data_IF_309061816350
#
_entry.id   IF_309061816350
#
_cell.length_a   1.000
_cell.length_b   1.000
_cell.length_c   1.000
_cell.angle_alpha   90.00
_cell.angle_beta   90.00
_cell.angle_gamma   90.00
#
_symmetry.space_group_name_H-M   'P 1'
#
loop_
_entity.id
_entity.type
_entity.pdbx_description
1 polymer ?
#
# COMPACT_ATOMS: atom_id res chain seq x y z
N UNK A 1 -4.41 -1.99 -4.96
CA UNK A 1 -3.45 -2.77 -5.24
C UNK A 1 -2.17 -2.89 -6.42
N UNK A 2 -2.30 -2.18 -7.38
CA UNK A 2 -0.88 -2.06 -8.26
C UNK A 2 0.07 -1.56 -7.43
N UNK A 3 0.34 -0.62 -6.83
CA UNK A 3 1.50 -0.43 -5.97
C UNK A 3 2.41 -1.40 -5.06
N UNK A 4 1.55 -2.35 -4.81
CA UNK A 4 1.64 -3.31 -3.72
C UNK A 4 2.22 -4.57 -5.23
N UNK A 5 1.82 -4.57 -6.42
CA UNK A 5 2.45 -5.31 -7.57
C UNK A 5 3.61 -4.65 -7.93
N UNK A 6 3.30 -3.48 -8.47
CA UNK A 6 4.46 -2.26 -8.77
C UNK A 6 6.41 -2.31 -8.06
N UNK A 7 5.83 -2.28 -6.82
CA UNK A 7 6.98 -2.38 -5.67
C UNK A 7 7.09 -4.06 -5.61
N UNK A 8 6.70 -5.21 -5.46
CA UNK A 8 6.99 -6.28 -5.69
C UNK A 8 7.73 -6.48 -6.59
N UNK A 9 7.50 -6.05 -7.72
CA UNK A 9 8.48 -6.45 -9.14
C UNK A 9 9.87 -5.88 -9.48
N UNK A 10 9.79 -4.47 -8.49
CA UNK A 10 10.97 -3.34 -8.78
C UNK A 10 12.00 -3.94 -7.58
N UNK A 11 11.23 -4.76 -6.08
CA UNK A 11 12.16 -5.09 -4.64
C UNK A 11 12.36 -6.58 -4.99
N UNK A 12 11.75 -6.77 -5.34
CA UNK A 12 11.63 -8.45 -5.43
C UNK A 12 11.08 -9.38 -4.38
N UNK A 13 10.53 -8.44 -2.98
CA UNK A 13 10.50 -8.24 -1.77
C UNK A 13 9.50 -8.25 -1.14
N UNK A 14 8.20 -8.05 -0.45
CA UNK A 14 7.44 -7.25 0.37
C UNK A 14 7.91 -7.09 1.46
N UNK A 15 7.83 -5.49 1.39
CA UNK A 15 8.07 -4.28 2.88
C UNK A 15 7.41 -3.85 3.02
N UNK A 16 7.35 -3.55 4.14
CA UNK A 16 5.96 -2.20 4.88
C UNK A 16 5.72 -1.25 3.98
N UNK A 17 4.51 -1.39 4.04
CA UNK A 17 3.56 -0.44 3.03
C UNK A 17 3.40 1.06 4.15
N UNK A 18 3.40 2.05 4.38
CA UNK A 18 2.48 3.06 4.76
C UNK A 18 1.72 3.67 4.03
N UNK A 19 0.60 3.66 4.60
CA UNK A 19 -0.85 4.26 4.00
C UNK A 19 -1.35 5.34 5.12
N UNK A 20 -1.56 6.74 4.62
CA UNK A 20 -2.10 7.25 5.81
C UNK A 20 -3.66 7.34 5.47
N UNK A 21 -4.04 6.94 6.78
CA UNK A 21 -5.69 6.91 6.81
C UNK A 21 -6.26 8.02 7.68
N UNK A 22 -7.14 8.61 7.18
CA UNK A 22 -8.07 9.78 7.78
C UNK A 22 -8.66 9.68 9.35
N UNK A 23 -8.11 9.67 10.13
CA UNK A 23 -9.44 9.61 11.57
C UNK A 23 -10.53 10.89 11.98
N UNK A 24 -10.73 11.68 11.01
CA UNK A 24 -11.84 12.87 11.31
C UNK A 24 -13.25 12.06 11.69
N UNK A 25 -13.57 11.02 11.70
CA UNK A 25 -14.81 10.81 12.75
C UNK A 25 -14.72 11.42 14.53
N UNK A 26 -13.48 11.27 14.81
CA UNK A 26 -13.45 11.34 16.63
C UNK A 26 -12.83 12.74 16.30
N UNK A 27 -12.84 14.01 17.51
CA UNK A 27 -12.58 15.17 17.63
C UNK A 27 -10.83 14.96 17.70
N UNK A 28 -10.32 16.10 17.01
CA UNK A 28 -8.60 16.56 17.53
C UNK A 28 -7.89 15.43 16.78
N UNK A 29 -8.58 14.14 16.11
CA UNK A 29 -8.33 13.18 15.65
C UNK A 29 -7.35 13.88 14.45
N UNK A 30 -5.75 13.21 13.81
CA UNK A 30 -4.98 13.31 12.69
C UNK A 30 -5.71 12.22 11.26
N UNK A 31 -4.00 11.29 11.67
CA UNK A 31 -4.05 9.82 10.96
C UNK A 31 -3.61 9.04 11.70
N UNK A 32 -4.43 7.86 11.04
CA UNK A 32 -3.79 6.44 11.46
C UNK A 32 -3.11 5.36 10.04
N UNK A 33 -2.40 4.73 10.42
CA UNK A 33 -1.53 3.65 9.91
C UNK A 33 -2.37 2.94 8.98
N UNK A 34 -2.48 2.58 7.78
CA UNK A 34 -3.07 1.50 7.07
C UNK A 34 -1.96 0.70 6.44
N UNK A 35 -1.78 -0.53 7.09
CA UNK A 35 -1.06 -1.19 6.46
C UNK A 35 -1.24 -2.22 5.53
N UNK A 36 -0.79 -1.89 3.93
CA UNK A 36 -1.64 -2.02 3.01
C UNK A 36 -1.09 -3.44 2.63
N UNK A 37 0.29 -3.93 2.80
CA UNK A 37 0.52 -5.09 2.99
C UNK A 37 -0.12 -6.41 4.05
N UNK A 38 -0.76 -7.70 2.94
CA UNK A 38 -1.43 -8.48 4.22
C UNK A 38 -1.40 -9.60 3.22
N UNK A 39 -1.96 -10.57 3.75
CA UNK A 39 -1.88 -12.15 3.20
C UNK A 39 -2.47 -11.61 1.94
N UNK A 40 -3.81 -11.18 1.94
CA UNK A 40 -4.33 -11.29 0.69
C UNK A 40 -3.96 -10.56 -0.61
N UNK A 41 -2.86 -9.41 -0.42
CA UNK A 41 -2.38 -8.71 -1.55
C UNK A 41 -1.09 -9.63 -1.66
N UNK A 42 -0.88 -9.76 -0.83
CA UNK A 42 0.92 -10.66 -0.72
C UNK A 42 0.14 -11.81 -1.77
N UNK A 43 -0.78 -12.73 -1.60
CA UNK A 43 -1.21 -13.87 -2.86
C UNK A 43 -1.86 -13.01 -4.02
N UNK A 44 -2.42 -12.22 -3.95
CA UNK A 44 -2.53 -11.42 -5.39
C UNK A 44 -1.39 -11.30 -6.07
N UNK A 45 -0.51 -10.56 -5.56
CA UNK A 45 1.21 -10.00 -6.60
C UNK A 45 1.76 -11.63 -6.81
N UNK A 46 1.92 -12.46 -6.12
CA UNK A 46 2.35 -14.05 -6.10
C UNK A 46 1.74 -14.14 -7.54
N UNK A 47 0.08 -14.24 -7.39
CA UNK A 47 -0.10 -14.84 -8.62
C UNK A 47 -0.41 -14.42 -10.00
N UNK A 48 -0.11 -12.62 -9.81
CA UNK A 48 -0.16 -12.15 -10.64
C UNK A 48 1.29 -12.46 -11.74
N UNK A 49 2.62 -12.85 -10.74
CA UNK A 49 3.80 -13.17 -11.29
C UNK A 49 4.01 -14.18 -11.51
N UNK A 50 2.21 -15.44 -11.23
CA UNK A 50 2.92 -17.01 -11.40
C UNK A 50 2.48 -17.05 -13.58
N UNK A 51 3.30 -18.07 -13.82
CA UNK A 51 2.99 -17.97 -15.54
C UNK A 51 2.05 -19.13 -15.27
N UNK A 52 1.93 -19.86 -14.13
CA UNK A 52 0.94 -21.09 -14.27
C UNK A 52 -0.91 -20.64 -13.91
N UNK A 53 -0.95 -19.36 -12.94
CA UNK A 53 -2.07 -18.81 -12.62
C UNK A 53 -2.87 -18.45 -13.80
N UNK A 54 -4.32 -18.47 -13.80
CA UNK A 54 -4.69 -18.35 -14.79
C UNK A 54 -5.68 -16.69 -14.58
N UNK A 55 -6.24 -16.08 -15.22
CA UNK A 55 -6.54 -15.13 -15.08
C UNK A 55 -8.20 -14.80 -14.47
N UNK A 56 -9.28 -15.73 -14.06
CA UNK A 56 -10.13 -16.65 -13.61
C UNK A 56 -9.09 -16.48 -11.88
N UNK A 57 -8.35 -17.15 -11.87
CA UNK A 57 -7.32 -17.59 -9.88
C UNK A 57 -7.17 -16.05 -9.79
N UNK A 58 -6.09 -14.48 -10.66
CA UNK A 58 -5.56 -13.39 -10.46
C UNK A 58 -6.89 -12.79 -10.05
N UNK A 59 -8.09 -12.41 -10.97
CA UNK A 59 -9.06 -11.95 -10.34
C UNK A 59 -9.57 -12.33 -9.23
N UNK A 60 -9.93 -13.49 -9.38
CA UNK A 60 -10.51 -13.57 -8.05
C UNK A 60 -9.40 -13.47 -6.51
N UNK A 61 -7.93 -13.38 -6.71
CA UNK A 61 -6.92 -13.19 -5.66
C UNK A 61 -7.33 -11.29 -5.50
N UNK A 62 -7.36 -10.74 -6.85
CA UNK A 62 -7.26 -9.13 -6.62
C UNK A 62 -8.90 -8.91 -5.52
N UNK A 63 -9.70 -9.44 -6.33
CA UNK A 63 -10.92 -8.72 -5.34
C UNK A 63 -10.82 -9.26 -4.31
N UNK A 64 -10.20 -10.37 -3.99
CA UNK A 64 -10.21 -10.48 -2.27
C UNK A 64 -9.01 -9.63 -1.39
N UNK A 65 -7.89 -9.20 -2.38
CA UNK A 65 -6.96 -8.37 -1.48
C UNK A 65 -7.96 -6.66 -1.87
N UNK A 66 -8.76 -6.35 -2.44
CA UNK A 66 -9.38 -4.90 -2.25
C UNK A 66 -10.52 -5.20 -1.18
N UNK A 67 -11.02 -5.88 -0.98
CA UNK A 67 -12.19 -6.39 -0.15
C UNK A 67 -11.73 -6.25 0.94
N UNK A 68 -10.13 -7.36 1.39
CA UNK A 68 -9.93 -7.12 2.39
C UNK A 68 -8.80 -5.39 2.97
N UNK A 69 -8.40 -4.80 1.74
CA UNK A 69 -8.08 -3.46 2.14
C UNK A 69 -9.16 -2.51 3.20
N UNK A 70 -10.37 -2.65 1.33
CA UNK A 70 -11.10 -1.79 1.79
C UNK A 70 -11.90 -2.22 3.30
N UNK A 71 -11.90 -3.09 4.04
CA UNK A 71 -12.42 -2.78 5.01
C UNK A 71 -11.66 -2.97 5.94
N UNK A 72 -10.13 -2.97 5.82
CA UNK A 72 -9.31 -2.74 6.71
C UNK A 72 -8.88 -1.04 7.07
N UNK A 73 -9.31 -0.54 5.90
CA UNK A 73 -9.07 1.17 5.66
C UNK A 73 -10.21 1.60 6.57
N UNK A 74 -11.27 1.13 6.41
CA UNK A 74 -12.70 1.78 7.04
C UNK A 74 -12.56 1.16 9.24
N UNK A 75 -11.75 0.39 8.98
CA UNK A 75 -11.25 0.25 10.51
C UNK A 75 -10.29 1.31 11.45
N UNK A 76 -9.30 1.42 10.63
CA UNK A 76 -8.54 2.42 10.40
C UNK A 76 -9.25 3.66 10.59
N UNK A 77 -10.11 4.03 9.81
CA UNK A 77 -10.42 5.77 9.63
C UNK A 77 -11.53 5.87 11.15
N UNK A 78 -12.35 4.43 11.57
CA UNK A 78 -12.86 4.76 13.16
C UNK A 78 -11.69 4.23 13.99
N UNK A 79 -10.54 4.17 14.35
CA UNK A 79 -9.48 4.10 15.19
C UNK A 79 -9.23 3.01 15.51
N UNK A 80 -9.55 1.75 14.83
CA UNK A 80 -9.68 0.52 15.44
C UNK A 80 -8.44 -0.21 14.89
N UNK A 81 -7.37 0.44 14.33
CA UNK A 81 -5.86 0.18 13.69
C UNK A 81 -4.95 0.45 14.75
N UNK A 82 -3.57 -0.43 14.87
CA UNK A 82 -3.27 -0.66 15.66
C UNK A 82 -1.83 0.09 16.52
N UNK A 83 -1.32 1.14 14.51
CA UNK A 83 -0.28 1.77 15.15
C UNK A 83 0.13 2.83 15.74
N UNK A 84 -0.70 4.16 15.91
CA UNK A 84 -1.38 4.67 16.44
C UNK A 84 -1.15 4.72 18.30
N UNK A 85 -2.34 3.50 18.24
CA UNK A 85 -1.94 3.28 19.73
C UNK A 85 -0.68 2.07 20.00
N UNK A 86 -0.03 1.73 19.69
CA UNK A 86 1.31 1.28 19.42
C UNK A 86 2.40 2.33 20.14
N UNK A 87 2.57 3.47 19.10
CA UNK A 87 3.04 4.56 19.06
C UNK A 87 3.12 5.19 20.26
N UNK A 88 1.83 5.29 20.99
CA UNK A 88 1.55 6.13 22.28
C UNK A 88 2.25 4.96 23.48
N UNK A 89 1.97 4.23 23.54
CA UNK A 89 2.67 3.07 24.33
C UNK A 89 3.75 3.12 24.33
N UNK A 90 4.63 3.29 23.03
CA UNK A 90 5.78 3.66 23.38
C UNK A 90 6.37 5.03 23.77
N UNK A 91 5.78 6.32 23.17
CA UNK A 91 5.90 7.07 24.13
C UNK A 91 5.43 7.36 25.69
N UNK A 92 4.49 6.53 26.52
CA UNK A 92 4.48 6.16 27.32
C UNK A 92 5.77 5.66 28.13
N UNK A 93 6.17 4.43 27.29
CA UNK A 93 7.37 3.48 28.09
C UNK A 93 8.46 4.16 28.26
N UNK A 94 8.59 5.47 27.39
CA UNK A 94 9.71 6.12 27.60
C UNK A 94 9.58 7.39 28.21
N UNK A 95 8.65 8.00 28.69
CA UNK A 95 8.28 8.59 30.20
C UNK A 95 8.33 7.99 31.09
N UNK A 96 8.09 7.07 31.63
CA UNK A 96 8.24 5.96 32.43
C UNK A 96 9.29 5.06 32.79
N UNK A 97 10.59 5.34 31.99
CA UNK A 97 11.11 4.64 31.56
C UNK A 97 11.06 3.10 31.94
N UNK A 98 10.09 2.65 31.10
CA UNK A 98 9.89 1.17 30.89
C UNK A 98 10.00 0.48 29.69
N UNK A 99 11.16 -0.18 29.95
CA UNK A 99 11.81 -0.80 28.92
C UNK A 99 10.77 -2.45 28.22
N UNK A 100 10.65 -1.47 26.99
CA UNK A 100 9.58 -2.76 25.83
C UNK A 100 10.18 -3.27 24.83
N UNK A 101 11.16 -4.74 24.48
CA UNK A 101 11.45 -5.17 23.63
C UNK A 101 10.68 -5.07 22.88
N UNK A 102 9.40 -5.97 23.05
CA UNK A 102 8.56 -5.50 21.70
C UNK A 102 8.10 -4.07 21.28
N UNK A 103 8.20 -2.61 21.93
CA UNK A 103 7.84 -1.78 21.66
C UNK A 103 9.12 -1.18 21.10
N UNK A 104 10.32 -1.35 21.33
CA UNK A 104 11.36 -0.84 20.35
C UNK A 104 11.98 -1.81 19.24
N UNK A 105 11.27 -3.40 19.47
CA UNK A 105 11.21 -3.65 17.96
C UNK A 105 10.36 -3.57 16.75
N UNK A 106 8.99 -2.74 17.52
CA UNK A 106 8.02 -2.12 16.56
C UNK A 106 8.56 -1.11 16.06
N UNK A 107 8.89 0.18 17.00
CA UNK A 107 9.52 1.59 16.54
C UNK A 107 10.82 0.94 15.72
N UNK A 108 11.46 0.15 15.88
CA UNK A 108 12.90 0.22 14.92
C UNK A 108 12.23 -0.35 13.26
N UNK A 109 11.00 -0.89 13.13
CA UNK A 109 10.64 -1.54 11.80
C UNK A 109 10.37 0.02 10.96
N UNK A 110 11.38 -0.23 9.56
CA UNK A 110 11.36 0.52 8.65
C UNK A 110 10.56 0.36 7.03
N UNK A 111 9.31 1.79 7.00
CA UNK A 111 8.81 1.73 6.06
C UNK A 111 9.57 1.61 4.93
N UNK A 112 9.71 1.17 3.74
CA UNK A 112 10.11 1.03 2.64
C UNK A 112 9.23 1.62 1.54
N UNK A 113 7.71 2.03 1.55
CA UNK A 113 7.01 2.63 0.81
C UNK A 113 6.24 3.19 2.00
N UNK A 114 5.90 4.92 1.75
CA UNK A 114 4.70 5.41 2.38
C UNK A 114 4.00 6.63 1.19
N UNK A 115 2.53 6.29 1.66
CA UNK A 115 1.83 6.45 0.23
C UNK A 115 0.33 7.19 1.06
N UNK A 116 -0.04 8.49 0.69
CA UNK A 116 -1.21 8.96 1.12
C UNK A 116 -2.14 9.46 -0.44
N UNK A 117 -3.91 8.88 -0.12
CA UNK A 117 -4.36 9.43 -1.02
C UNK A 117 -5.02 11.04 -0.99
N UNK A 118 -4.82 12.12 -1.48
CA UNK A 118 -5.40 13.28 -1.25
C UNK A 118 -7.07 13.25 -1.71
N UNK A 119 -7.56 13.34 -0.76
CA UNK A 119 -8.98 13.47 -0.93
C UNK A 119 -9.69 14.74 -2.50
N UNK A 120 -10.28 14.15 -3.27
CA UNK A 120 -10.24 15.12 -4.50
C UNK A 120 -9.68 15.13 -5.76
N UNK A 121 -9.45 13.90 -6.16
CA UNK A 121 -8.45 13.88 -7.54
C UNK A 121 -9.49 13.72 -8.80
N UNK A 122 -10.87 12.98 -8.17
CA UNK A 122 -12.19 12.42 -8.90
C UNK A 122 -12.34 13.85 -9.87
N UNK A 123 -12.14 13.47 -11.29
CA UNK A 123 -13.25 14.62 -12.07
C UNK A 123 -11.90 15.82 -12.56
N UNK A 124 -10.58 15.36 -11.89
CA UNK A 124 -9.82 16.75 -12.26
C UNK A 124 -8.50 16.25 -13.53
N UNK A 125 -9.05 15.10 -14.06
CA UNK A 125 -8.18 14.24 -14.97
C UNK A 125 -8.85 13.21 -15.47
N UNK A 126 -8.57 13.12 -17.24
CA UNK A 126 -9.00 12.22 -17.85
C UNK A 126 -8.13 11.36 -17.86
N UNK A 127 -8.50 9.94 -16.88
CA UNK A 127 -7.84 8.81 -16.56
C UNK A 127 -7.62 7.91 -17.81
N UNK A 128 -8.71 7.68 -18.19
CA UNK A 128 -9.02 6.78 -19.42
C UNK A 128 -8.24 7.25 -20.64
N UNK A 129 -8.59 8.53 -20.82
CA UNK A 129 -7.93 9.13 -22.21
C UNK A 129 -5.89 9.87 -22.24
N UNK A 130 -5.46 10.03 -20.64
CA UNK A 130 -4.16 10.10 -20.24
C UNK A 130 -3.94 8.98 -19.11
N UNK A 131 -3.85 7.32 -19.79
CA UNK A 131 -3.19 6.78 -18.83
C UNK A 131 -1.80 7.01 -18.06
N UNK A 132 -0.74 8.22 -18.74
CA UNK A 132 0.83 8.50 -18.05
C UNK A 132 0.32 9.48 -16.74
N UNK A 133 -1.02 9.97 -16.58
CA UNK A 133 -1.46 10.71 -15.67
C UNK A 133 -2.10 10.15 -14.21
N UNK A 134 -2.73 8.95 -14.38
CA UNK A 134 -3.45 8.15 -13.59
C UNK A 134 -2.83 7.96 -12.18
N UNK A 135 -1.25 8.41 -12.04
CA UNK A 135 -0.80 8.18 -9.96
C UNK A 135 -0.37 9.53 -10.01
N UNK A 136 -1.17 10.76 -10.64
CA UNK A 136 -1.28 12.15 -10.28
C UNK A 136 -1.96 12.29 -8.59
N UNK A 137 -3.03 11.10 -8.84
CA UNK A 137 -4.10 10.76 -7.26
C UNK A 137 -3.58 10.09 -6.14
N UNK A 138 -2.52 9.87 -6.42
CA UNK A 138 -1.78 8.68 -5.65
C UNK A 138 -0.30 9.47 -5.07
N UNK A 139 -0.20 10.14 -4.30
CA UNK A 139 1.55 10.40 -3.53
C UNK A 139 1.89 9.74 -2.96
N UNK A 140 2.89 8.72 -3.73
CA UNK A 140 3.65 8.14 -2.82
C UNK A 140 5.13 8.25 -2.84
N UNK A 141 5.69 8.07 -2.07
CA UNK A 141 7.49 8.09 -1.55
C UNK A 141 7.97 7.01 -1.28
N UNK A 142 9.25 6.35 -2.42
CA UNK A 142 10.13 5.86 -1.99
C UNK A 142 10.77 5.83 -1.09
N UNK A 143 10.90 5.23 0.02
CA UNK A 143 11.98 6.08 0.71
C UNK A 143 13.42 5.33 0.90
N UNK A 144 14.36 5.82 0.63
CA UNK A 144 15.70 5.29 0.68
C UNK A 144 15.57 4.03 1.63
N UNK A 145 16.63 3.30 1.78
CA UNK A 145 17.30 2.11 2.88
C UNK A 145 18.56 3.12 3.17
N UNK A 146 18.73 3.18 4.20
CA UNK A 146 19.95 3.81 4.83
C UNK A 146 20.99 2.37 4.89
N UNK A 147 20.47 1.30 4.77
CA UNK A 147 21.27 0.15 4.46
C UNK A 147 21.54 -0.42 3.57
N UNK A 148 21.08 -0.01 2.25
CA UNK A 148 21.23 -0.45 1.01
C UNK A 148 21.69 0.43 -0.25
N UNK A 149 22.60 0.82 -0.68
CA UNK A 149 22.78 2.28 -1.76
C UNK A 149 21.52 2.57 -2.16
N UNK A 150 21.25 3.74 -2.41
CA UNK A 150 20.58 4.69 -2.88
C UNK A 150 20.68 4.72 -4.27
N UNK A 151 21.45 4.13 -4.90
CA UNK A 151 21.17 3.43 -6.36
C UNK A 151 19.92 2.33 -7.00
N UNK A 152 19.64 1.72 -5.66
CA UNK A 152 18.40 0.62 -6.30
C UNK A 152 16.97 1.33 -6.29
N UNK A 153 16.69 2.22 -5.76
CA UNK A 153 15.10 3.33 -5.87
C UNK A 153 15.61 4.11 -7.05
N UNK A 154 15.08 3.90 -8.01
CA UNK A 154 14.40 4.48 -8.92
C UNK A 154 12.98 5.04 -9.49
N UNK A 155 12.81 6.51 -8.95
CA UNK A 155 11.16 6.79 -8.93
C UNK A 155 10.85 6.70 -11.27
N UNK A 156 11.61 6.92 -12.01
CA UNK A 156 11.35 6.57 -13.36
C UNK A 156 10.85 5.19 -13.48
N UNK A 157 11.58 4.17 -12.83
CA UNK A 157 11.78 2.88 -13.08
C UNK A 157 10.11 2.50 -12.49
N UNK A 158 9.88 2.91 -11.48
CA UNK A 158 8.93 2.67 -10.40
C UNK A 158 7.88 2.93 -11.01
N UNK A 159 7.52 4.27 -11.59
CA UNK A 159 6.69 4.79 -12.03
C UNK A 159 6.17 3.91 -13.43
N UNK A 160 7.05 3.25 -14.14
CA UNK A 160 6.83 2.66 -15.41
C UNK A 160 5.98 1.27 -14.71
N UNK A 161 6.62 0.98 -14.20
CA UNK A 161 6.39 -0.62 -13.44
C UNK A 161 4.92 -0.26 -12.81
N UNK A 162 4.67 0.60 -12.20
CA UNK A 162 3.15 1.30 -11.93
C UNK A 162 2.31 0.87 -12.73
N UNK A 163 2.49 1.91 -13.74
CA UNK A 163 1.70 1.70 -15.27
C UNK A 163 1.57 0.67 -15.67
N UNK A 164 2.19 -0.25 -15.90
CA UNK A 164 2.65 -1.44 -16.42
C UNK A 164 1.03 -2.40 -15.25
N UNK A 165 1.93 -2.01 -14.32
CA UNK A 165 0.73 -3.35 -13.18
C UNK A 165 -0.62 -2.43 -13.25
N UNK A 166 -0.89 -1.73 -13.33
CA UNK A 166 -2.16 -0.98 -13.65
C UNK A 166 -3.42 -1.35 -14.88
N UNK A 167 -2.39 -1.40 -16.21
CA UNK A 167 -2.64 -2.16 -17.21
C UNK A 167 -2.93 -3.58 -17.24
N UNK A 168 -1.88 -4.43 -16.31
CA UNK A 168 -2.29 -5.84 -16.28
C UNK A 168 -3.55 -6.07 -15.51
N UNK A 169 -3.24 -5.36 -14.31
CA UNK A 169 -4.82 -5.57 -13.38
C UNK A 169 -5.88 -5.49 -13.95
N UNK A 170 -6.02 -4.29 -14.80
CA UNK A 170 -7.33 -3.50 -16.18
C UNK A 170 -7.11 -4.99 -17.24
N UNK A 171 -6.46 -5.51 -17.90
CA UNK A 171 -6.94 -6.46 -18.82
C UNK A 171 -7.76 -7.84 -17.86
N UNK A 172 -7.12 -8.34 -16.53
CA UNK A 172 -7.76 -9.34 -15.97
C UNK A 172 -9.23 -9.15 -16.41
N UNK A 173 -10.19 -7.83 -16.46
CA UNK A 173 -11.29 -7.71 -16.36
C UNK A 173 -11.66 -7.65 -18.00
N UNK A 174 -11.08 -7.34 -19.02
CA UNK A 174 -11.97 -7.54 -20.15
C UNK A 174 -11.74 -8.58 -20.74
N UNK A 175 -11.03 -9.65 -20.78
CA UNK A 175 -11.32 -10.89 -20.43
C UNK A 175 -12.68 -11.84 -20.50
N UNK A 176 -13.74 -10.98 -19.34
CA UNK A 176 -14.98 -11.49 -19.41
C UNK A 176 -15.70 -10.72 -20.73
N UNK A 177 -15.42 -9.86 -21.16
CA UNK A 177 -16.46 -8.75 -22.40
C UNK A 177 -16.38 -10.36 -23.77
N UNK A 178 -15.13 -11.19 -23.56
CA UNK A 178 -15.64 -11.82 -24.69
C UNK A 178 -15.37 -13.23 -24.63
N UNK A 179 -16.66 -13.63 -23.60
CA UNK A 179 -16.42 -14.71 -22.72
C UNK A 179 -18.37 -15.12 -22.50
#
# INVERSE_FOLDING_TARGET
MAIQLANYKDQGKFGLTYEATSGRFYSYSRTETLRSVTKESCAFVKAMLNNSATDSERLKLLRQACVCHYKRNRLAMTGQAIDRHLFVLYVMSQATNTKSPFLQHYVSQKWLLSTSQPPVMTGLMDEDGQPETSWVGANFGLLPRMDMDSENTDSQRFRQLLSESLRQMADLFNERANA
#
